data_IF_620472321696
#
_entry.id   IF_620472321696
#
_cell.length_a   1.000
_cell.length_b   1.000
_cell.length_c   1.000
_cell.angle_alpha   90.00
_cell.angle_beta   90.00
_cell.angle_gamma   90.00
#
_symmetry.space_group_name_H-M   'P 1'
#
loop_
_entity.id
_entity.type
_entity.pdbx_description
1 polymer ?
#
# COMPACT_ATOMS: atom_id res chain seq x y z
N UNK A 1 5.68 22.44 -14.33
CA UNK A 1 3.99 22.26 -13.39
C UNK A 1 4.64 20.77 -13.79
N UNK A 2 4.33 19.76 -13.11
CA UNK A 2 3.97 18.36 -13.18
C UNK A 2 2.93 18.00 -13.59
N UNK A 3 2.74 17.25 -14.50
CA UNK A 3 1.37 17.20 -15.68
C UNK A 3 0.57 16.39 -14.33
N UNK A 4 -0.76 16.76 -14.06
CA UNK A 4 -1.53 15.95 -13.24
C UNK A 4 -1.60 14.44 -13.29
N UNK A 5 -1.82 14.05 -14.79
CA UNK A 5 -1.36 12.67 -14.78
C UNK A 5 -0.26 12.09 -14.52
N UNK A 6 0.87 13.01 -14.41
CA UNK A 6 2.09 12.36 -14.10
C UNK A 6 2.13 11.90 -12.45
N UNK A 7 1.86 12.76 -11.30
CA UNK A 7 0.94 12.91 -10.42
C UNK A 7 0.58 11.83 -9.77
N UNK A 8 -0.73 11.63 -10.78
CA UNK A 8 -1.64 9.82 -10.75
C UNK A 8 -0.65 9.20 -10.73
N UNK A 9 0.28 8.68 -12.01
CA UNK A 9 0.62 7.67 -12.31
C UNK A 9 1.72 7.13 -11.26
N UNK A 10 2.41 8.52 -10.25
CA UNK A 10 3.49 8.63 -8.91
C UNK A 10 2.35 7.92 -7.94
N UNK A 11 1.56 8.46 -7.59
CA UNK A 11 0.44 7.52 -6.78
C UNK A 11 0.53 5.76 -7.44
N UNK A 12 -0.18 6.06 -8.15
CA UNK A 12 -0.62 4.29 -8.66
C UNK A 12 0.77 3.54 -8.49
N UNK A 13 1.67 3.96 -8.92
CA UNK A 13 2.99 3.40 -8.84
C UNK A 13 3.31 2.95 -7.74
N UNK A 14 3.27 3.81 -6.47
CA UNK A 14 3.89 3.62 -5.06
C UNK A 14 2.71 2.86 -4.58
N UNK A 15 1.60 3.45 -4.40
CA UNK A 15 0.79 2.11 -3.74
C UNK A 15 0.76 0.73 -4.64
N UNK A 16 0.90 0.82 -5.95
CA UNK A 16 0.33 -0.25 -6.40
C UNK A 16 1.85 -1.37 -5.72
N UNK A 17 3.14 -0.67 -5.51
CA UNK A 17 4.43 -1.65 -5.20
C UNK A 17 4.30 -2.01 -3.84
N UNK A 18 3.60 -1.37 -2.93
CA UNK A 18 3.33 -0.72 -1.60
C UNK A 18 2.17 -2.07 -1.40
N UNK A 19 1.16 -1.96 -1.82
CA UNK A 19 0.17 -3.31 -2.12
C UNK A 19 1.17 -4.92 -2.14
N UNK A 20 1.76 -4.94 -3.23
CA UNK A 20 2.26 -5.46 -3.80
C UNK A 20 2.93 -6.31 -2.84
N UNK A 21 4.20 -5.78 -1.75
CA UNK A 21 4.90 -5.90 -0.66
C UNK A 21 4.37 -6.61 0.67
N UNK A 22 2.91 -5.84 0.61
CA UNK A 22 2.11 -6.05 2.15
C UNK A 22 1.11 -7.66 1.22
N UNK A 23 1.23 -7.84 0.28
CA UNK A 23 0.68 -9.24 0.22
C UNK A 23 2.00 -10.12 0.33
N UNK A 24 3.15 -9.81 -0.27
CA UNK A 24 4.17 -10.90 -0.32
C UNK A 24 4.79 -10.93 1.21
N UNK A 25 4.70 -9.71 1.89
CA UNK A 25 4.62 -9.91 3.73
C UNK A 25 3.67 -11.09 4.22
N UNK A 26 2.48 -11.00 4.19
CA UNK A 26 1.09 -12.25 4.62
C UNK A 26 1.79 -13.27 4.13
N UNK A 27 2.22 -13.92 2.62
CA UNK A 27 3.17 -14.92 1.84
C UNK A 27 3.81 -15.56 2.76
N UNK A 28 5.21 -14.65 3.49
CA UNK A 28 6.27 -15.42 4.08
C UNK A 28 5.50 -14.67 5.39
N UNK A 29 4.85 -14.65 5.93
CA UNK A 29 4.67 -14.70 7.88
C UNK A 29 3.94 -16.49 7.42
N UNK A 30 2.86 -16.44 6.28
CA UNK A 30 2.19 -17.96 6.55
C UNK A 30 3.45 -19.15 6.20
N UNK A 31 4.47 -18.88 5.84
CA UNK A 31 5.22 -19.62 5.35
C UNK A 31 6.44 -19.88 6.74
N UNK A 32 6.11 -18.61 8.06
CA UNK A 32 7.00 -18.43 9.05
C UNK A 32 8.01 -18.27 9.25
N UNK A 33 8.55 -17.50 7.57
CA UNK A 33 10.06 -16.12 7.81
C UNK A 33 8.93 -14.98 8.10
N UNK A 34 9.13 -14.65 9.33
CA UNK A 34 8.69 -13.71 9.60
C UNK A 34 9.65 -12.53 9.64
N UNK A 35 10.70 -12.67 9.37
CA UNK A 35 12.16 -11.71 9.46
C UNK A 35 11.65 -10.94 7.94
N UNK A 36 11.32 -11.80 6.33
CA UNK A 36 11.63 -11.50 5.49
C UNK A 36 10.19 -10.65 5.45
N UNK A 37 8.83 -11.38 6.00
CA UNK A 37 7.49 -10.36 6.27
C UNK A 37 7.62 -9.53 6.92
N UNK A 38 8.55 -9.16 7.74
CA UNK A 38 8.63 -7.76 8.31
C UNK A 38 9.69 -6.79 7.83
N UNK A 39 10.67 -7.38 6.93
CA UNK A 39 11.21 -6.39 6.11
C UNK A 39 9.83 -6.15 4.73
N UNK A 40 9.32 -6.55 4.56
CA UNK A 40 8.36 -6.36 3.65
C UNK A 40 6.97 -5.35 4.00
N UNK A 41 6.73 -5.50 4.97
CA UNK A 41 5.90 -4.92 5.98
C UNK A 41 6.19 -3.38 5.96
N UNK A 42 7.73 -3.00 5.97
CA UNK A 42 8.54 -1.65 6.60
C UNK A 42 8.19 -1.19 4.80
N UNK A 43 8.96 -2.10 3.60
CA UNK A 43 9.33 -1.69 2.76
C UNK A 43 7.78 -1.11 2.17
N UNK A 44 7.02 -2.05 2.08
CA UNK A 44 5.18 -1.41 2.19
C UNK A 44 4.67 -0.18 2.10
N UNK A 45 5.03 0.13 3.34
CA UNK A 45 5.42 1.40 3.98
C UNK A 45 5.67 2.57 3.71
N UNK A 46 6.90 2.10 3.46
CA UNK A 46 7.85 3.33 2.85
C UNK A 46 7.24 3.72 1.57
N UNK A 47 6.62 2.73 0.39
CA UNK A 47 6.29 3.11 -0.55
C UNK A 47 4.77 3.67 -0.82
N UNK A 48 4.25 3.23 0.40
CA UNK A 48 2.95 3.71 0.70
C UNK A 48 2.73 5.31 0.67
N UNK A 49 3.61 5.34 1.69
CA UNK A 49 4.04 6.86 2.45
C UNK A 49 4.74 8.04 1.32
N UNK A 50 4.99 7.72 0.32
CA UNK A 50 5.52 8.41 -0.98
C UNK A 50 4.08 8.68 -1.99
N UNK A 51 3.54 7.49 -2.12
CA UNK A 51 1.97 7.65 -2.64
C UNK A 51 1.35 8.66 -2.33
N UNK A 52 0.92 8.13 -0.71
CA UNK A 52 0.03 9.07 0.16
C UNK A 52 0.83 10.62 0.33
N UNK A 53 2.03 10.94 0.23
CA UNK A 53 2.22 12.48 0.44
C UNK A 53 1.78 13.51 -1.08
N UNK A 54 2.17 12.58 -2.18
CA UNK A 54 1.88 12.64 -3.32
C UNK A 54 0.13 12.91 -3.50
N UNK A 55 -0.68 12.27 -2.98
CA UNK A 55 -2.29 12.75 -3.19
C UNK A 55 -2.22 13.42 -1.99
N UNK A 56 -2.14 13.66 -1.00
CA UNK A 56 -1.82 14.59 0.04
C UNK A 56 -1.94 16.08 -0.62
N UNK A 57 -1.03 16.42 -1.50
CA UNK A 57 -0.86 17.13 -2.51
C UNK A 57 -2.13 17.52 -3.58
N UNK A 58 -2.39 16.54 -3.95
CA UNK A 58 -3.69 16.67 -4.53
C UNK A 58 -4.48 17.07 -3.97
N UNK A 59 -5.21 16.63 -2.60
CA UNK A 59 -6.34 17.36 -1.84
C UNK A 59 -6.14 18.75 -1.24
N UNK A 60 -4.50 19.34 -1.24
CA UNK A 60 -3.69 20.41 -1.12
C UNK A 60 -4.71 21.80 -2.43
N UNK A 61 -4.39 20.97 -3.41
CA UNK A 61 -4.44 21.42 -4.88
C UNK A 61 -6.04 21.80 -4.74
N UNK A 62 -6.70 20.69 -4.53
CA UNK A 62 -8.40 20.44 -4.13
C UNK A 62 -9.19 21.64 -4.02
N UNK A 63 -8.84 21.77 -1.95
CA UNK A 63 -9.00 23.11 -1.56
C UNK A 63 -8.43 24.30 -1.89
N UNK A 64 -7.54 24.56 -2.25
CA UNK A 64 -6.90 26.06 -3.29
C UNK A 64 -8.01 25.96 -4.46
N UNK A 65 -8.95 25.30 -5.07
CA UNK A 65 -9.35 25.34 -6.54
C UNK A 65 -8.52 25.14 -7.64
N UNK A 66 -7.31 25.09 -7.53
CA UNK A 66 -6.05 24.57 -8.50
C UNK A 66 -6.25 23.30 -9.07
N UNK A 67 -7.05 22.15 -8.38
CA UNK A 67 -7.08 21.06 -9.18
C UNK A 67 -7.87 20.84 -10.67
N UNK A 68 -6.82 20.79 -11.33
CA UNK A 68 -8.17 20.17 -13.07
C UNK A 68 -8.00 18.60 -13.24
N UNK A 69 -9.06 18.27 -12.29
CA UNK A 69 -9.67 16.89 -12.71
C UNK A 69 -9.86 16.71 -14.36
N UNK A 70 -10.91 17.63 -14.94
CA UNK A 70 -11.63 17.29 -15.50
C UNK A 70 -11.50 15.98 -17.04
N UNK A 71 -10.22 16.49 -16.98
CA UNK A 71 -9.71 15.61 -18.45
C UNK A 71 -8.88 14.22 -17.88
N UNK A 72 -8.86 13.83 -16.52
CA UNK A 72 -8.20 12.66 -15.70
C UNK A 72 -8.87 12.02 -14.26
N UNK A 73 -10.57 12.32 -14.35
CA UNK A 73 -11.48 12.20 -13.83
C UNK A 73 -11.50 10.06 -13.79
N UNK A 74 -11.31 9.43 -14.23
CA UNK A 74 -10.98 8.18 -14.69
C UNK A 74 -9.44 7.62 -14.13
N UNK A 75 -8.51 8.42 -14.60
CA UNK A 75 -7.81 8.10 -14.22
C UNK A 75 -7.27 8.30 -12.46
N UNK A 76 -7.51 9.38 -12.12
CA UNK A 76 -8.09 9.89 -10.44
C UNK A 76 -8.76 9.15 -9.45
N UNK A 77 -10.17 8.06 -10.07
CA UNK A 77 -10.51 7.51 -9.50
C UNK A 77 -9.93 5.93 -9.12
N UNK A 78 -9.20 5.79 -9.93
CA UNK A 78 -8.53 4.65 -10.32
C UNK A 78 -6.78 4.83 -9.30
N UNK A 79 -6.74 5.71 -8.99
CA UNK A 79 -5.51 6.58 -8.13
C UNK A 79 -6.30 6.25 -6.43
N UNK A 80 -7.32 6.73 -6.31
CA UNK A 80 -8.00 6.84 -5.39
C UNK A 80 -8.25 4.99 -4.57
N UNK A 81 -8.95 4.23 -6.07
CA UNK A 81 -8.82 2.68 -5.31
C UNK A 81 -7.33 2.06 -5.32
N UNK A 82 -6.68 2.34 -5.63
CA UNK A 82 -5.47 1.81 -5.68
C UNK A 82 -4.63 2.13 -4.10
N UNK A 83 -5.17 3.57 -4.24
CA UNK A 83 -3.83 4.07 -2.48
C UNK A 83 -5.15 3.00 -1.35
N UNK A 84 -6.46 3.34 -1.10
CA UNK A 84 -7.69 2.54 -0.34
C UNK A 84 -6.94 1.22 -0.49
N UNK A 85 -6.67 0.60 -1.46
CA UNK A 85 -6.63 -1.23 -1.14
C UNK A 85 -5.65 -0.58 -0.60
N UNK A 86 -4.43 -0.43 -1.03
CA UNK A 86 -3.07 -0.77 -0.29
C UNK A 86 -3.03 -0.64 1.30
N UNK A 87 -3.62 0.44 1.47
CA UNK A 87 -3.97 1.19 3.33
C UNK A 87 -4.34 -0.30 3.30
N UNK A 88 -5.66 -0.44 2.88
CA UNK A 88 -6.00 -1.90 3.45
C UNK A 88 -5.70 -3.46 3.61
N UNK A 89 -4.88 -3.36 2.62
CA UNK A 89 -3.79 -4.43 2.60
C UNK A 89 -2.81 -4.42 3.89
N UNK A 90 -2.09 -3.37 3.63
CA UNK A 90 -1.01 -2.56 4.89
C UNK A 90 -1.56 -3.08 6.60
N UNK A 91 -2.99 -2.22 6.61
CA UNK A 91 -3.66 -2.84 8.23
C UNK A 91 -3.61 -4.52 8.11
N UNK A 92 -4.36 -5.11 7.03
CA UNK A 92 -4.54 -6.32 7.23
C UNK A 92 -3.28 -7.31 7.22
N UNK A 93 -1.86 -6.42 6.53
CA UNK A 93 -0.56 -7.64 7.08
C UNK A 93 -0.17 -7.45 8.40
N UNK A 94 -0.38 -6.51 8.84
CA UNK A 94 0.09 -6.40 10.27
C UNK A 94 -0.77 -7.61 11.34
N UNK A 95 -1.88 -7.19 10.87
CA UNK A 95 -2.79 -8.29 11.36
C UNK A 95 -2.99 -9.64 11.46
N UNK A 96 -2.49 -10.27 9.90
CA UNK A 96 -2.11 -11.22 9.66
C UNK A 96 -1.02 -12.14 10.33
N UNK A 97 0.32 -10.86 10.25
CA UNK A 97 1.77 -10.91 11.14
C UNK A 97 1.35 -11.45 12.10
N UNK A 98 0.32 -10.92 13.13
CA UNK A 98 0.17 -11.30 14.59
C UNK A 98 -0.37 -12.84 14.50
N UNK A 99 -1.36 -13.19 13.61
CA UNK A 99 -2.11 -14.07 13.61
C UNK A 99 -1.04 -15.68 12.81
N UNK A 100 -0.20 -15.54 12.54
CA UNK A 100 0.79 -16.64 12.11
C UNK A 100 1.87 -16.78 12.77
N UNK A 101 2.20 -15.65 13.74
CA UNK A 101 3.10 -15.79 14.98
C UNK A 101 2.02 -16.50 16.25
N UNK A 102 1.31 -16.42 16.16
CA UNK A 102 0.05 -17.34 17.44
C UNK A 102 -0.09 -18.32 16.72
N UNK A 103 -0.56 -18.76 15.48
CA UNK A 103 -0.53 -19.86 14.71
C UNK A 103 0.88 -21.00 15.04
N UNK A 104 2.33 -20.34 14.79
CA UNK A 104 3.30 -20.96 14.98
C UNK A 104 3.70 -21.46 16.22
N UNK A 105 3.21 -20.51 17.27
CA UNK A 105 3.55 -20.77 18.63
C UNK A 105 3.09 -21.89 19.21
N UNK A 106 1.05 -21.99 18.88
CA UNK A 106 0.24 -23.20 18.89
C UNK A 106 0.86 -24.47 18.21
N UNK A 107 1.68 -24.52 16.99
CA UNK A 107 2.27 -25.20 16.29
C UNK A 107 1.37 -25.82 15.25
N UNK A 108 0.58 -25.25 15.07
CA UNK A 108 -0.65 -25.06 14.29
C UNK A 108 -0.70 -25.09 13.07
N UNK A 109 0.89 -24.52 12.61
CA UNK A 109 1.55 -24.26 11.11
C UNK A 109 3.12 -24.24 11.59
N UNK A 110 3.81 -24.96 10.51
CA UNK A 110 5.11 -25.23 11.08
C UNK A 110 5.73 -27.08 10.78
N UNK A 111 5.02 -28.07 10.73
CA UNK A 111 4.95 -28.93 10.14
C UNK A 111 5.34 -28.92 8.95
N UNK A 112 6.00 -29.20 8.47
CA UNK A 112 7.01 -29.36 6.83
C UNK A 112 7.51 -30.68 6.64
#
# INVERSE_FOLDING_TARGET
MEDFETILFQIISYVGSARSSYIEAIEQARFGDFDKADELVKCGKEQFNEGHHAHMGLIQKSAAGELQAENCQMLLMHAEDQLMSAEAFGILAEEFMELYKILKEKSIIGKA
#
